data_IF_442754390626
#
_entry.id   IF_442754390626
#
_cell.length_a   1.000
_cell.length_b   1.000
_cell.length_c   1.000
_cell.angle_alpha   90.00
_cell.angle_beta   90.00
_cell.angle_gamma   90.00
#
_symmetry.space_group_name_H-M   'P 1'
#
loop_
_entity.id
_entity.type
_entity.pdbx_description
1 polymer ?
#
# COMPACT_ATOMS: atom_id res chain seq x y z
N UNK A 1 -4.56 16.87 25.96
CA UNK A 1 -5.21 15.62 25.36
C UNK A 1 -4.29 15.18 24.43
N UNK A 2 -3.75 14.03 24.47
CA UNK A 2 -2.81 13.08 23.63
C UNK A 2 -3.10 11.99 23.54
N UNK A 3 -2.85 11.38 22.12
CA UNK A 3 -2.46 9.38 21.68
C UNK A 3 -3.43 9.54 20.47
N UNK A 4 -3.46 8.06 19.92
CA UNK A 4 -4.22 7.68 18.83
C UNK A 4 -5.58 7.95 18.89
N UNK A 5 -6.41 7.79 19.82
CA UNK A 5 -7.73 8.66 19.98
C UNK A 5 -7.62 9.64 19.32
N UNK A 6 -6.82 10.78 19.45
CA UNK A 6 -6.45 12.39 18.69
C UNK A 6 -6.15 12.23 16.95
N UNK A 7 -5.34 11.40 17.13
CA UNK A 7 -4.95 11.20 15.55
C UNK A 7 -6.00 10.84 14.82
N UNK A 8 -6.68 9.99 15.06
CA UNK A 8 -7.80 9.16 14.65
C UNK A 8 -8.92 10.23 13.96
N UNK A 9 -9.66 11.23 14.34
CA UNK A 9 -9.95 12.48 14.31
C UNK A 9 -9.87 13.31 12.84
N UNK A 10 -8.34 13.29 13.13
CA UNK A 10 -7.85 14.09 11.61
C UNK A 10 -7.71 13.32 10.47
N UNK A 11 -7.67 12.04 10.71
CA UNK A 11 -7.87 11.21 9.82
C UNK A 11 -9.30 10.91 8.97
N UNK A 12 -9.56 10.63 9.56
CA UNK A 12 -11.81 10.60 9.20
C UNK A 12 -11.83 12.34 8.86
N UNK A 13 -11.37 13.33 9.22
CA UNK A 13 -11.48 14.13 9.02
C UNK A 13 -11.16 14.36 7.35
N UNK A 14 -10.26 14.42 7.17
CA UNK A 14 -9.50 14.35 5.39
C UNK A 14 -10.01 13.38 5.02
N UNK A 15 -10.45 12.05 5.59
CA UNK A 15 -11.00 11.12 4.72
C UNK A 15 -12.49 11.76 4.07
N UNK A 16 -12.98 12.57 5.05
CA UNK A 16 -14.54 13.25 4.83
C UNK A 16 -14.63 14.38 4.13
N UNK A 17 -13.46 15.05 3.79
CA UNK A 17 -13.38 15.88 3.20
C UNK A 17 -12.91 15.71 1.74
N UNK A 18 -12.07 14.39 1.52
CA UNK A 18 -11.53 13.66 0.04
C UNK A 18 -13.23 13.07 -0.41
N UNK A 19 -14.01 12.32 0.83
CA UNK A 19 -15.18 11.27 0.15
C UNK A 19 -16.35 13.01 -1.00
N UNK A 20 -16.13 14.14 0.43
CA UNK A 20 -16.85 15.24 -0.70
C UNK A 20 -16.51 16.02 -1.86
N UNK A 21 -15.12 15.62 -2.28
CA UNK A 21 -14.87 16.21 -3.21
C UNK A 21 -14.57 15.18 -4.44
N UNK A 22 -14.58 13.93 -3.88
CA UNK A 22 -14.58 12.76 -4.77
C UNK A 22 -15.78 11.32 -4.12
N UNK A 23 -17.10 11.80 -4.26
CA UNK A 23 -18.39 11.37 -4.16
C UNK A 23 -18.14 9.54 -4.46
N UNK A 24 -17.52 9.73 -5.99
CA UNK A 24 -17.75 8.38 -6.21
C UNK A 24 -16.21 7.08 -6.07
N UNK A 25 -15.31 7.67 -5.10
CA UNK A 25 -13.95 6.83 -4.62
C UNK A 25 -14.60 6.12 -3.61
N UNK A 26 -13.95 4.78 -3.76
CA UNK A 26 -14.34 3.89 -2.96
C UNK A 26 -13.45 4.64 -1.35
N UNK A 27 -14.18 3.86 -0.34
CA UNK A 27 -13.02 3.49 0.79
C UNK A 27 -11.95 3.12 0.52
N UNK A 28 -11.08 2.23 -0.16
CA UNK A 28 -9.89 2.26 -0.41
C UNK A 28 -8.92 3.00 -1.48
N UNK A 29 -10.14 3.70 -2.34
CA UNK A 29 -9.50 4.79 -3.22
C UNK A 29 -8.96 6.03 -2.46
N UNK A 30 -10.08 6.50 -1.24
CA UNK A 30 -9.93 7.46 -0.46
C UNK A 30 -8.39 7.05 0.49
N UNK A 31 -8.54 5.98 1.44
CA UNK A 31 -7.00 5.37 2.24
C UNK A 31 -6.24 5.10 1.16
N UNK A 32 -6.04 4.65 -0.33
CA UNK A 32 -5.03 5.19 -1.14
C UNK A 32 -3.80 5.96 -1.02
N UNK A 33 -5.27 7.14 -1.68
CA UNK A 33 -5.01 8.71 -1.88
C UNK A 33 -4.14 9.14 -0.52
N UNK A 34 -4.48 9.23 0.90
CA UNK A 34 -4.30 9.36 1.77
C UNK A 34 -2.46 8.75 2.41
N UNK A 35 -2.79 7.33 2.05
CA UNK A 35 -1.10 6.49 2.12
C UNK A 35 -0.37 6.95 1.31
N UNK A 36 -0.28 6.73 0.29
CA UNK A 36 0.65 6.93 -1.24
C UNK A 36 1.14 7.82 -1.48
N UNK A 37 0.92 9.25 -0.54
CA UNK A 37 0.96 10.76 -0.38
C UNK A 37 1.20 11.17 0.24
N UNK A 38 1.93 10.35 1.69
CA UNK A 38 2.13 10.86 2.79
C UNK A 38 3.52 10.64 3.29
N UNK A 39 4.01 11.43 3.71
CA UNK A 39 5.23 11.98 4.04
C UNK A 39 6.11 11.10 5.17
N UNK A 40 7.42 10.47 4.81
CA UNK A 40 8.03 10.20 5.73
C UNK A 40 9.45 10.87 6.09
N UNK A 41 9.61 12.19 6.06
CA UNK A 41 10.06 12.83 6.23
C UNK A 41 9.18 14.13 7.09
N UNK A 42 10.16 14.64 8.72
CA UNK A 42 9.88 15.68 9.35
C UNK A 42 10.12 17.51 9.02
N UNK A 43 9.45 18.34 9.50
CA UNK A 43 10.23 19.78 9.17
C UNK A 43 11.12 20.47 9.08
N UNK A 44 12.47 19.16 8.90
CA UNK A 44 13.60 19.45 8.80
C UNK A 44 13.94 18.61 7.37
N UNK A 45 13.31 18.05 7.08
CA UNK A 45 13.43 17.14 6.01
C UNK A 45 14.13 15.77 5.75
N UNK A 46 14.51 15.22 7.50
CA UNK A 46 14.44 14.82 7.66
C UNK A 46 14.04 13.21 8.09
N UNK A 47 13.88 12.19 8.06
CA UNK A 47 13.19 10.31 8.27
C UNK A 47 12.74 10.83 9.75
N UNK A 48 11.21 10.80 9.49
CA UNK A 48 10.52 10.61 11.09
C UNK A 48 11.40 9.66 11.84
N UNK A 49 11.20 10.48 13.08
CA UNK A 49 11.94 9.52 14.28
C UNK A 49 10.58 9.12 14.93
N UNK A 50 11.37 8.64 15.86
CA UNK A 50 10.46 7.55 17.06
C UNK A 50 10.94 8.39 18.36
N UNK A 51 9.44 7.96 19.15
CA UNK A 51 10.03 8.58 20.28
C UNK A 51 11.48 8.11 21.03
N UNK A 52 11.93 7.30 21.35
CA UNK A 52 13.58 6.90 21.76
C UNK A 52 14.50 7.98 20.47
N UNK A 53 13.96 8.46 19.81
CA UNK A 53 15.15 9.66 18.57
C UNK A 53 15.56 8.91 17.52
N UNK A 54 15.37 7.46 17.36
CA UNK A 54 15.71 6.60 16.45
C UNK A 54 14.86 7.17 15.13
N UNK A 55 15.27 6.83 13.85
CA UNK A 55 14.38 6.96 12.68
C UNK A 55 13.79 5.40 12.79
N UNK A 56 12.42 6.05 12.84
CA UNK A 56 10.88 5.35 12.64
C UNK A 56 11.03 4.64 11.76
N UNK A 57 10.12 3.33 11.53
CA UNK A 57 10.11 2.63 10.24
C UNK A 57 8.74 2.82 10.16
N UNK A 58 8.45 2.14 8.92
CA UNK A 58 6.59 1.92 8.10
C UNK A 58 5.98 1.13 9.46
N UNK A 59 6.67 0.46 10.61
CA UNK A 59 5.87 -0.22 11.67
C UNK A 59 5.29 0.46 12.43
N UNK A 60 6.27 1.74 12.69
CA UNK A 60 6.00 2.81 13.65
C UNK A 60 4.65 3.88 13.22
N UNK A 61 4.82 4.49 11.79
CA UNK A 61 3.93 5.85 10.79
C UNK A 61 3.20 4.86 9.93
N UNK A 62 3.45 3.86 9.89
CA UNK A 62 2.73 3.50 8.27
C UNK A 62 3.29 3.72 6.81
N UNK A 63 2.70 4.57 6.18
CA UNK A 63 3.11 5.49 5.30
C UNK A 63 3.73 6.62 5.64
N UNK A 64 3.14 7.18 6.36
CA UNK A 64 4.12 8.22 6.81
C UNK A 64 3.06 9.26 7.63
N UNK A 65 3.53 10.47 7.55
CA UNK A 65 2.12 11.98 7.81
C UNK A 65 1.90 12.18 7.01
N UNK A 66 0.34 12.30 7.20
CA UNK A 66 -0.77 13.34 6.07
C UNK A 66 -0.36 14.28 5.40
N UNK A 67 -0.38 14.54 4.27
CA UNK A 67 -0.42 15.57 3.33
C UNK A 67 -1.62 15.68 2.80
N UNK A 68 -2.60 16.44 3.64
CA UNK A 68 -4.03 16.51 2.75
C UNK A 68 -4.38 17.17 1.33
N UNK A 69 -3.40 18.39 1.10
CA UNK A 69 -3.25 18.62 0.00
C UNK A 69 -3.00 17.87 -1.21
N UNK A 70 -1.87 16.95 -1.36
CA UNK A 70 -1.29 16.15 -1.87
C UNK A 70 -2.06 15.11 -1.99
N UNK A 71 -3.12 14.49 -1.21
CA UNK A 71 -3.95 13.52 -0.79
C UNK A 71 -5.26 13.97 -1.78
N UNK A 72 -5.49 15.00 -2.02
CA UNK A 72 -6.91 15.56 -3.10
C UNK A 72 -6.36 15.25 -4.77
N UNK A 73 -5.25 15.10 -5.06
CA UNK A 73 -4.50 15.12 -6.72
C UNK A 73 -3.65 13.64 -6.35
N UNK A 74 -3.91 12.46 -5.71
CA UNK A 74 -2.68 12.19 -5.67
C UNK A 74 -2.17 10.61 -6.99
N UNK A 75 -2.83 11.22 -8.39
CA UNK A 75 -2.48 10.60 -9.43
C UNK A 75 -3.14 9.17 -9.44
N UNK A 76 -2.54 8.69 -8.99
CA UNK A 76 -3.03 6.77 -8.87
C UNK A 76 -3.59 6.42 -7.51
N UNK A 77 -4.16 5.86 -7.35
CA UNK A 77 -4.81 4.50 -6.16
C UNK A 77 -4.54 3.00 -6.47
N UNK A 78 -4.78 2.91 -5.84
CA UNK A 78 -4.64 1.01 -5.19
C UNK A 78 -6.13 1.40 -5.11
N UNK A 79 -7.25 1.15 -5.74
CA UNK A 79 -8.89 0.57 -5.38
C UNK A 79 -8.95 -0.84 -5.11
N UNK A 80 -9.89 -1.02 -4.53
CA UNK A 80 -10.50 -2.70 -4.39
C UNK A 80 -11.83 -2.62 -3.70
N UNK A 81 -12.48 -3.17 -3.94
CA UNK A 81 -14.43 -3.67 -3.05
C UNK A 81 -14.32 -4.12 -2.15
N UNK A 82 -15.30 -4.64 -1.67
CA UNK A 82 -15.67 -5.82 -0.69
C UNK A 82 -15.39 -7.19 -1.30
N UNK A 83 -15.57 -7.61 -2.63
CA UNK A 83 -15.15 -8.87 -2.92
C UNK A 83 -13.66 -9.13 -2.87
N UNK A 84 -12.40 -8.29 -2.90
CA UNK A 84 -10.91 -8.42 -2.58
C UNK A 84 -10.93 -8.62 -1.46
N UNK A 85 -11.63 -8.27 -0.52
CA UNK A 85 -11.37 -8.29 0.94
C UNK A 85 -12.27 -9.97 1.22
N UNK A 86 -13.03 -9.74 1.16
CA UNK A 86 -13.89 -11.39 1.25
C UNK A 86 -13.02 -12.25 0.43
N UNK A 87 -12.46 -12.13 -0.36
CA UNK A 87 -11.24 -13.23 -1.14
C UNK A 87 -9.92 -13.29 -0.23
N UNK A 88 -9.43 -12.56 0.45
CA UNK A 88 -8.21 -12.37 1.24
C UNK A 88 -8.94 -12.77 2.54
N UNK A 89 -10.26 -12.40 2.76
CA UNK A 89 -10.44 -13.46 4.26
C UNK A 89 -10.37 -15.32 3.90
N UNK A 90 -11.10 -15.21 2.97
CA UNK A 90 -11.08 -16.89 2.07
C UNK A 90 -9.81 -17.64 2.40
N UNK A 91 -8.59 -16.63 1.95
CA UNK A 91 -7.37 -17.07 0.83
C UNK A 91 -6.74 -17.39 2.90
N UNK A 92 -6.62 -16.23 4.00
CA UNK A 92 -6.12 -16.22 5.40
C UNK A 92 -7.06 -17.84 5.92
N UNK A 93 -8.04 -17.96 5.23
CA UNK A 93 -8.60 -19.44 6.19
C UNK A 93 -9.93 -19.25 6.83
N UNK A 94 -10.82 -18.06 6.42
CA UNK A 94 -12.10 -18.10 7.04
C UNK A 94 -13.48 -18.79 6.09
N UNK A 95 -13.94 -19.35 6.39
CA UNK A 95 -15.22 -19.56 6.50
C UNK A 95 -16.38 -19.81 6.08
N UNK A 96 -17.32 -19.94 5.41
CA UNK A 96 -18.79 -19.66 5.28
C UNK A 96 -19.23 -18.56 6.43
N UNK A 97 -19.80 -19.78 7.24
CA UNK A 97 -19.74 -19.27 8.86
C UNK A 97 -19.51 -18.20 9.29
N UNK A 98 -17.92 -17.92 9.35
CA UNK A 98 -17.32 -16.88 9.90
C UNK A 98 -17.71 -15.52 8.90
N UNK A 99 -17.98 -15.59 7.95
CA UNK A 99 -17.80 -14.18 7.17
C UNK A 99 -19.45 -14.18 6.77
N UNK A 100 -20.49 -15.17 6.92
CA UNK A 100 -21.66 -14.64 6.89
C UNK A 100 -22.28 -13.75 8.16
N UNK A 101 -21.53 -13.20 9.30
CA UNK A 101 -22.17 -12.29 9.96
C UNK A 101 -21.51 -10.58 9.75
N UNK A 102 -20.59 -10.79 8.79
CA UNK A 102 -20.39 -9.60 8.49
C UNK A 102 -21.03 -8.94 7.32
N UNK A 103 -21.51 -10.02 6.16
CA UNK A 103 -22.28 -9.76 5.13
C UNK A 103 -23.64 -9.54 5.28
N UNK A 104 -24.38 -10.35 6.04
CA UNK A 104 -25.75 -10.50 6.19
C UNK A 104 -26.67 -11.93 5.57
N UNK A 105 -25.20 -12.41 4.80
CA UNK A 105 -25.61 -13.34 3.67
C UNK A 105 -24.62 -14.68 3.43
N UNK A 106 -25.00 -15.76 3.01
CA UNK A 106 -24.22 -16.35 3.01
C UNK A 106 -23.36 -16.06 2.11
N UNK A 107 -21.62 -16.42 2.01
CA UNK A 107 -20.67 -16.12 1.41
C UNK A 107 -20.04 -17.59 1.13
N UNK A 108 -19.94 -17.75 -0.76
CA UNK A 108 -18.90 -18.92 -1.06
C UNK A 108 -17.72 -18.43 -1.47
N UNK A 109 -16.16 -18.96 -0.53
CA UNK A 109 -15.12 -18.53 -1.40
C UNK A 109 -15.20 -19.22 -2.28
N UNK A 110 -14.16 -18.69 -3.50
CA UNK A 110 -13.28 -18.94 -4.52
C UNK A 110 -12.85 -20.32 -4.28
N UNK A 111 -13.20 -21.23 -5.18
CA UNK A 111 -12.31 -22.64 -5.26
C UNK A 111 -11.01 -22.52 -5.36
N UNK A 112 -10.46 -21.67 -6.47
CA UNK A 112 -9.19 -21.21 -6.77
C UNK A 112 -9.03 -19.56 -5.52
N UNK A 113 -8.10 -20.13 -4.41
CA UNK A 113 -7.92 -19.19 -3.34
C UNK A 113 -6.85 -18.47 -4.21
N UNK A 114 -6.43 -17.03 -4.01
CA UNK A 114 -5.20 -15.89 -4.13
C UNK A 114 -4.49 -16.33 -2.96
N UNK A 115 -2.93 -15.94 -3.15
CA UNK A 115 -2.18 -15.39 -2.19
C UNK A 115 -2.50 -14.28 -1.47
N UNK A 116 -2.12 -14.14 0.01
CA UNK A 116 -2.84 -13.12 1.01
C UNK A 116 -2.07 -12.26 0.79
N UNK A 117 -1.35 -11.89 0.18
CA UNK A 117 -0.40 -11.10 -0.01
C UNK A 117 -0.84 -10.14 -2.20
N UNK A 118 -1.70 -10.61 -2.26
CA UNK A 118 -1.95 -10.22 -3.84
C UNK A 118 -3.30 -9.38 -3.19
N UNK A 119 -3.99 -9.09 -2.18
CA UNK A 119 -4.55 -7.38 -1.56
C UNK A 119 -3.91 -6.64 -2.67
N UNK A 120 -4.72 -5.89 -2.76
CA UNK A 120 -4.43 -4.68 -3.78
C UNK A 120 -4.38 -3.37 -2.77
N UNK A 121 -3.60 -4.02 -1.48
CA UNK A 121 -2.70 -3.16 -0.98
C UNK A 121 -1.98 -1.84 -1.16
N UNK A 122 -2.22 -0.34 -0.70
CA UNK A 122 -0.72 0.13 -0.75
C UNK A 122 0.32 -0.08 -0.01
N UNK A 123 0.69 -1.10 0.18
CA UNK A 123 1.68 -1.44 1.29
C UNK A 123 2.04 -2.64 0.73
N UNK A 124 3.74 -3.26 1.37
CA UNK A 124 3.76 -4.47 1.20
C UNK A 124 4.34 -5.30 2.44
N UNK A 125 3.93 -6.08 2.78
CA UNK A 125 3.92 -7.00 3.96
C UNK A 125 4.93 -8.72 3.74
N UNK A 126 5.86 -8.93 4.05
CA UNK A 126 6.70 -10.06 3.31
C UNK A 126 7.22 -10.51 4.61
N UNK A 127 6.92 -11.35 5.56
CA UNK A 127 6.88 -11.89 6.98
C UNK A 127 8.09 -13.08 6.83
N UNK A 128 8.42 -13.42 5.79
CA UNK A 128 8.61 -15.07 5.59
C UNK A 128 9.45 -15.03 4.11
N UNK A 129 10.14 -14.29 4.08
CA UNK A 129 10.88 -14.91 2.45
C UNK A 129 12.06 -15.67 1.97
N UNK A 130 11.50 -16.81 1.17
CA UNK A 130 11.96 -18.13 0.73
C UNK A 130 12.09 -17.70 -0.15
N UNK A 131 13.60 -17.43 -0.33
CA UNK A 131 14.12 -17.61 -1.97
C UNK A 131 13.37 -16.76 -2.63
N UNK A 132 12.40 -16.78 -3.37
CA UNK A 132 11.74 -15.75 -4.31
C UNK A 132 10.01 -15.81 -4.42
N UNK A 133 9.24 -14.46 -3.77
CA UNK A 133 7.83 -14.40 -3.66
C UNK A 133 7.25 -13.36 -4.95
N UNK A 134 6.19 -13.32 -5.80
CA UNK A 134 5.76 -12.61 -6.67
C UNK A 134 4.61 -12.32 -6.09
N UNK A 135 3.87 -10.22 -6.20
CA UNK A 135 3.39 -10.16 -5.72
C UNK A 135 2.43 -9.28 -6.88
N UNK A 136 0.78 -9.14 -7.26
CA UNK A 136 0.30 -8.29 -8.21
C UNK A 136 0.16 -7.09 -7.63
N UNK A 137 0.02 -6.15 -8.44
CA UNK A 137 -0.69 -4.84 -7.90
C UNK A 137 -1.78 -4.22 -8.64
N UNK A 138 -2.58 -3.73 -8.55
CA UNK A 138 -3.09 -2.40 -9.81
C UNK A 138 -3.62 -1.59 -9.37
N UNK A 139 -3.57 -0.44 -10.07
CA UNK A 139 -3.01 1.01 -10.15
C UNK A 139 -4.40 1.87 -10.62
N UNK A 140 -5.46 2.43 -10.43
CA UNK A 140 -6.24 3.14 -10.88
C UNK A 140 -6.14 4.78 -11.18
N UNK A 141 -6.02 4.82 -12.43
CA UNK A 141 -6.15 6.28 -12.76
C UNK A 141 -6.83 6.89 -12.06
N UNK A 142 -6.80 8.78 -11.49
CA UNK A 142 -7.78 9.48 -10.95
C UNK A 142 -7.36 10.81 -10.80
N UNK A 143 -6.28 11.40 -11.89
CA UNK A 143 -5.80 12.13 -12.87
C UNK A 143 -6.14 12.21 -14.06
N UNK A 144 -5.24 13.04 -14.53
CA UNK A 144 -5.10 12.76 -16.42
C UNK A 144 -4.44 12.08 -16.76
N UNK A 145 -4.06 11.96 -18.44
CA UNK A 145 -3.43 10.54 -18.60
C UNK A 145 -2.19 11.21 -18.63
N UNK A 146 -1.32 9.87 -18.31
CA UNK A 146 -0.08 10.07 -17.68
C UNK A 146 0.47 9.04 -17.92
N UNK A 147 2.59 9.26 -17.73
CA UNK A 147 3.19 7.97 -17.98
C UNK A 147 4.10 7.99 -16.56
N UNK A 148 3.70 6.90 -16.08
CA UNK A 148 4.42 7.07 -14.93
C UNK A 148 5.40 6.11 -14.64
N UNK A 149 6.67 5.80 -14.35
CA UNK A 149 8.26 5.48 -14.05
C UNK A 149 8.40 4.48 -12.40
N UNK A 150 8.56 3.67 -12.63
CA UNK A 150 8.91 2.90 -11.22
C UNK A 150 10.43 3.26 -10.86
N UNK A 151 10.48 3.33 -9.24
CA UNK A 151 11.50 3.76 -8.53
C UNK A 151 11.31 2.93 -7.59
N UNK A 152 12.54 2.28 -6.95
CA UNK A 152 12.45 1.59 -6.23
C UNK A 152 13.69 1.48 -5.11
N UNK A 153 13.62 1.89 -3.89
CA UNK A 153 14.05 1.88 -2.25
C UNK A 153 14.71 0.55 -2.24
N UNK A 154 15.33 -0.65 -2.62
CA UNK A 154 15.14 -2.35 -2.05
C UNK A 154 15.40 -2.09 -0.49
N UNK A 155 14.48 -2.96 0.82
CA UNK A 155 15.02 -3.50 1.75
C UNK A 155 16.53 -3.79 1.29
N UNK A 156 17.27 -3.90 2.74
CA UNK A 156 18.36 -4.31 3.01
C UNK A 156 18.44 -5.83 3.15
N UNK A 157 19.09 -7.10 2.68
CA UNK A 157 19.58 -8.38 1.85
C UNK A 157 17.76 -8.38 1.25
N UNK A 158 17.24 -7.52 0.25
CA UNK A 158 16.26 -8.20 -0.43
C UNK A 158 16.44 -7.27 -2.00
N UNK A 159 16.54 -8.12 -2.95
CA UNK A 159 16.10 -8.04 -4.45
C UNK A 159 15.12 -7.77 -4.94
N UNK A 160 14.72 -6.13 -4.70
CA UNK A 160 13.33 -6.21 -5.40
C UNK A 160 13.13 -5.57 -6.90
N UNK A 161 12.72 -6.62 -8.00
CA UNK A 161 12.14 -5.85 -9.21
C UNK A 161 11.05 -5.67 -9.61
N UNK A 162 10.89 -4.71 -10.02
CA UNK A 162 8.91 -4.30 -11.04
C UNK A 162 8.47 -4.47 -12.43
N UNK A 163 7.47 -5.11 -12.67
CA UNK A 163 7.46 -5.44 -14.09
C UNK A 163 5.81 -5.31 -14.44
N UNK A 164 5.67 -4.47 -15.48
CA UNK A 164 6.16 -3.56 -16.36
C UNK A 164 7.31 -2.34 -15.12
N UNK A 165 8.40 -1.50 -15.87
CA UNK A 165 8.74 -0.40 -15.44
C UNK A 165 8.47 0.95 -15.64
N UNK A 166 7.16 0.63 -16.29
CA UNK A 166 6.27 1.65 -16.56
C UNK A 166 5.05 1.29 -17.05
N UNK A 167 3.89 2.85 -16.35
CA UNK A 167 2.66 2.55 -16.61
C UNK A 167 2.39 3.62 -17.30
N UNK A 168 1.47 3.23 -18.36
CA UNK A 168 0.96 4.34 -19.37
C UNK A 168 -0.97 4.04 -19.41
N UNK A 169 -1.08 5.52 -18.98
CA UNK A 169 -2.64 5.76 -18.74
C UNK A 169 -3.12 6.96 -19.62
N UNK A 170 -4.10 6.30 -20.32
CA UNK A 170 -4.67 7.71 -21.74
C UNK A 170 -5.99 7.99 -21.32
N UNK A 171 -6.58 7.40 -20.12
CA UNK A 171 -7.92 8.47 -19.56
C UNK A 171 -7.81 7.91 -17.98
N UNK A 172 -9.32 8.83 -17.70
CA UNK A 172 -9.55 8.47 -15.97
C UNK A 172 -10.32 7.29 -15.84
N UNK A 173 -10.12 6.48 -14.50
CA UNK A 173 -10.52 5.04 -14.63
C UNK A 173 -9.59 4.03 -15.33
N UNK A 174 -8.68 4.41 -15.77
CA UNK A 174 -7.77 3.56 -16.64
C UNK A 174 -7.08 2.36 -15.60
N UNK A 175 -7.33 1.34 -14.97
CA UNK A 175 -6.26 0.38 -14.53
C UNK A 175 -5.35 -0.21 -15.13
N UNK A 176 -4.28 -0.11 -14.70
CA UNK A 176 -3.26 -1.23 -14.95
C UNK A 176 -2.53 -2.06 -13.92
N UNK A 177 -1.91 -2.98 -13.74
CA UNK A 177 -1.85 -4.13 -13.40
C UNK A 177 0.15 -3.77 -13.49
N UNK A 178 0.57 -4.78 -12.10
CA UNK A 178 2.36 -4.52 -12.37
C UNK A 178 2.53 -5.61 -11.06
N UNK A 179 3.94 -6.33 -11.41
CA UNK A 179 3.81 -7.07 -11.12
C UNK A 179 5.36 -6.82 -10.06
N UNK A 180 5.65 -7.10 -8.52
CA UNK A 180 6.56 -6.70 -7.49
C UNK A 180 7.44 -8.26 -7.50
N UNK A 181 8.11 -8.25 -7.43
CA UNK A 181 9.07 -9.66 -7.07
C UNK A 181 10.01 -9.22 -5.95
N UNK A 182 9.91 -10.13 -5.15
CA UNK A 182 10.65 -10.16 -3.80
C UNK A 182 11.77 -11.57 -3.80
N UNK A 183 13.26 -11.22 -3.88
CA UNK A 183 13.73 -12.10 -3.83
C UNK A 183 15.27 -12.12 -2.29
N UNK A 184 15.03 -13.11 -1.81
CA UNK A 184 16.32 -12.67 -0.76
C UNK A 184 17.63 -12.84 -1.75
N UNK A 185 18.59 -12.31 -0.90
CA UNK A 185 19.86 -11.97 -1.46
C UNK A 185 20.78 -13.28 -0.36
N UNK A 186 22.07 -13.66 -0.99
CA UNK A 186 22.70 -14.44 -0.04
C UNK A 186 23.04 -13.68 0.77
N UNK A 187 23.24 -12.03 0.80
CA UNK A 187 24.07 -11.82 1.76
C UNK A 187 23.18 -11.07 3.16
N UNK A 188 23.79 -12.34 4.14
CA UNK A 188 23.04 -12.25 5.42
C UNK A 188 23.00 -10.45 5.80
N UNK A 189 21.94 -10.41 6.07
CA UNK A 189 21.03 -9.14 6.65
C UNK A 189 20.40 -9.08 7.68
N UNK A 190 20.57 -9.18 9.23
CA UNK A 190 20.09 -9.25 10.46
C UNK A 190 19.59 -10.27 10.72
N UNK A 191 18.57 -10.06 11.67
CA UNK A 191 17.87 -11.04 12.28
C UNK A 191 16.50 -9.81 12.28
N UNK A 192 15.52 -9.80 10.94
CA UNK A 192 14.43 -8.83 11.77
C UNK A 192 13.83 -8.49 10.18
N UNK A 193 12.56 -7.67 10.21
CA UNK A 193 12.74 -6.77 8.76
C UNK A 193 13.30 -5.84 8.57
N UNK A 194 13.60 -5.59 6.97
CA UNK A 194 14.06 -4.89 6.36
C UNK A 194 13.08 -4.05 5.81
N UNK A 195 13.73 -2.63 5.60
CA UNK A 195 12.10 -2.10 4.97
C UNK A 195 13.11 -1.33 3.59
N UNK A 196 12.10 -1.03 3.16
CA UNK A 196 11.96 -0.24 1.40
C UNK A 196 11.00 0.03 1.11
N UNK A 197 10.40 1.22 -0.07
CA UNK A 197 9.94 1.95 -0.82
C UNK A 197 9.74 1.50 -2.38
N UNK A 198 8.62 1.41 -3.19
CA UNK A 198 8.29 1.55 -4.01
C UNK A 198 7.69 2.99 -4.68
N UNK A 199 8.03 4.15 -5.55
CA UNK A 199 7.41 5.07 -6.09
C UNK A 199 6.71 5.28 -7.52
N UNK A 200 5.88 5.50 -7.69
CA UNK A 200 5.23 5.61 -9.20
C UNK A 200 5.16 6.83 -9.66
N UNK A 201 5.81 7.48 -10.46
CA UNK A 201 6.33 8.89 -10.49
C UNK A 201 5.87 9.49 -12.03
N UNK A 202 4.96 10.18 -12.44
CA UNK A 202 5.34 10.95 -13.64
C UNK A 202 5.98 12.62 -14.18
N UNK A 203 6.57 12.74 -12.35
CA UNK A 203 7.77 13.64 -12.67
C UNK A 203 6.49 14.39 -11.19
N UNK A 204 5.09 14.92 -11.54
CA UNK A 204 4.59 15.75 -10.92
C UNK A 204 3.80 15.00 -9.41
N UNK A 205 3.45 13.71 -9.68
CA UNK A 205 2.88 13.28 -8.80
C UNK A 205 3.60 11.99 -8.16
N UNK A 206 3.83 11.57 -6.96
CA UNK A 206 4.51 10.29 -5.80
C UNK A 206 3.59 9.41 -5.42
N UNK A 207 3.46 8.06 -5.53
CA UNK A 207 2.59 7.62 -5.52
C UNK A 207 3.59 6.11 -4.88
N UNK A 208 3.80 6.33 -3.59
CA UNK A 208 4.65 5.96 -2.86
C UNK A 208 3.87 4.77 -2.16
N UNK A 209 4.55 3.57 -1.73
CA UNK A 209 4.10 2.58 -0.81
C UNK A 209 4.97 1.46 -0.48
N UNK A 210 5.24 1.62 0.86
CA UNK A 210 6.27 1.19 1.92
C UNK A 210 6.21 -0.03 1.81
N UNK A 211 7.56 -0.52 1.94
CA UNK A 211 7.89 -2.18 2.14
C UNK A 211 7.99 -2.79 3.02
N UNK A 212 7.89 -3.95 4.07
CA UNK A 212 8.52 -4.39 5.48
C UNK A 212 8.62 -5.87 4.97
N UNK A 213 9.93 -6.03 4.98
CA UNK A 213 10.00 -7.62 4.87
C UNK A 213 11.32 -8.11 5.46
N UNK A 214 10.70 -9.66 5.87
CA UNK A 214 12.14 -10.20 6.92
C UNK A 214 12.61 -11.69 5.43
N UNK A 215 13.80 -11.77 5.76
CA UNK A 215 14.09 -12.26 4.36
C UNK A 215 14.73 -13.50 5.81
N UNK A 216 14.21 -14.66 5.50
CA UNK A 216 14.45 -16.04 6.19
C UNK A 216 15.69 -16.52 5.42
N UNK A 217 16.37 -16.71 6.60
CA UNK A 217 17.41 -17.38 7.12
C UNK A 217 18.28 -18.78 6.50
#
# INVERSE_FOLDING_TARGET
MSGTSMSCPHVAGVMGLLRKLYPNWSPAAIRSAIMTTASTRDNTGKPIKDADKEEATPFAYGSGHIQPDLAVEPGLVYDMDVGDYLTFLCSYGYNVTQIAPFLGEPYRCPEKKLAVEELNNPSFAVPNLRGKMKVNRRLTNVGGPGVYEVSVRSPPGVKVKVQPTELRFKKLEEEKSFRVTFESSKEIVGKGYSFGELVWSDGTHYVSSPMAVMAAS
#
